data_IF_639072543484
#
_entry.id   IF_639072543484
#
_cell.length_a   1.000
_cell.length_b   1.000
_cell.length_c   1.000
_cell.angle_alpha   90.00
_cell.angle_beta   90.00
_cell.angle_gamma   90.00
#
_symmetry.space_group_name_H-M   'P 1'
#
loop_
_entity.id
_entity.type
_entity.pdbx_description
1 polymer ?
#
# COMPACT_ATOMS: atom_id res chain seq x y z
N UNK A 1 -5.09 35.78 1.92
CA UNK A 1 -3.65 36.99 1.61
C UNK A 1 -3.33 37.04 0.19
N UNK A 2 -2.75 38.04 0.00
CA UNK A 2 -2.17 38.21 -1.05
C UNK A 2 -0.65 37.68 -1.34
N UNK A 3 0.21 37.41 -2.64
CA UNK A 3 0.94 36.47 -3.62
C UNK A 3 2.34 36.86 -2.88
N UNK A 4 2.03 38.06 -2.55
CA UNK A 4 3.56 38.46 -1.97
C UNK A 4 3.78 37.93 -0.43
N UNK A 5 2.15 38.04 0.76
CA UNK A 5 2.55 37.84 1.65
C UNK A 5 2.93 36.26 1.87
N UNK A 6 1.98 35.30 0.67
CA UNK A 6 2.30 34.06 0.42
C UNK A 6 3.67 33.79 0.14
N UNK A 7 4.06 34.28 -0.72
CA UNK A 7 5.93 34.24 -1.32
C UNK A 7 6.35 34.40 0.02
N UNK A 8 6.36 34.76 0.72
CA UNK A 8 7.17 35.51 2.04
C UNK A 8 7.14 34.04 2.75
N UNK A 9 5.61 33.96 3.57
CA UNK A 9 5.55 32.65 4.15
C UNK A 9 5.98 31.17 4.03
N UNK A 10 5.68 31.25 2.54
CA UNK A 10 6.60 29.79 2.11
C UNK A 10 7.65 29.50 0.99
N UNK A 11 9.02 30.91 1.20
CA UNK A 11 9.81 31.01 1.14
C UNK A 11 10.16 30.70 0.02
N UNK A 12 9.25 31.54 -0.91
CA UNK A 12 9.76 31.23 -2.72
C UNK A 12 8.87 32.07 -3.22
N UNK A 13 9.37 32.62 -4.56
CA UNK A 13 9.18 33.85 -5.56
C UNK A 13 7.41 33.43 -5.20
N UNK A 14 6.86 34.65 -5.96
CA UNK A 14 5.83 34.90 -6.80
C UNK A 14 5.84 34.63 -7.84
N UNK A 15 6.98 33.98 -8.53
CA UNK A 15 6.75 33.63 -9.83
C UNK A 15 6.52 32.23 -9.71
N UNK A 16 7.10 31.64 -8.73
CA UNK A 16 6.95 30.19 -8.34
C UNK A 16 5.23 29.99 -8.49
N UNK A 17 4.97 31.21 -7.52
CA UNK A 17 3.81 30.51 -7.01
C UNK A 17 2.54 31.02 -8.15
N UNK A 18 2.97 31.44 -9.30
CA UNK A 18 2.13 31.92 -10.57
C UNK A 18 2.29 30.80 -11.78
N UNK A 19 3.80 30.08 -11.64
CA UNK A 19 3.94 28.89 -12.49
C UNK A 19 3.44 27.98 -11.83
N UNK A 20 2.87 27.51 -10.53
CA UNK A 20 1.83 26.43 -9.83
C UNK A 20 0.84 26.72 -10.35
N UNK A 21 0.22 27.91 -10.14
CA UNK A 21 -1.24 28.35 -10.88
C UNK A 21 -1.20 28.16 -11.81
N UNK A 22 -0.56 28.36 -13.32
CA UNK A 22 -0.41 28.09 -14.67
C UNK A 22 -0.31 26.50 -14.72
N UNK A 23 0.34 25.62 -13.70
CA UNK A 23 0.91 24.34 -13.74
C UNK A 23 -1.28 23.75 -13.05
N UNK A 24 -2.06 24.29 -12.81
CA UNK A 24 -3.35 23.52 -11.91
C UNK A 24 -3.06 23.21 -10.54
N UNK A 25 -1.63 23.63 -9.93
CA UNK A 25 -1.53 23.01 -8.93
C UNK A 25 -2.77 23.78 -7.53
N UNK A 26 -2.77 25.06 -7.58
CA UNK A 26 -3.25 25.83 -6.64
C UNK A 26 -3.91 26.54 -7.91
N UNK A 27 -4.92 27.04 -7.31
CA UNK A 27 -6.48 27.48 -7.73
C UNK A 27 -7.01 28.74 -6.78
N UNK A 28 -6.37 30.16 -6.30
CA UNK A 28 -6.47 30.84 -5.68
C UNK A 28 -7.46 31.84 -6.23
N UNK A 29 -8.94 31.66 -5.49
CA UNK A 29 -9.94 32.80 -6.04
C UNK A 29 -9.62 34.09 -6.15
N UNK A 30 -10.33 34.79 -7.22
CA UNK A 30 -10.05 36.25 -7.34
C UNK A 30 -11.03 37.41 -6.19
N UNK A 31 -10.54 38.21 -6.00
CA UNK A 31 -11.46 39.43 -5.72
C UNK A 31 -12.48 39.92 -6.22
N UNK A 32 -13.57 39.72 -5.52
CA UNK A 32 -15.00 40.59 -6.09
C UNK A 32 -14.34 42.11 -6.57
N UNK A 33 -14.76 42.69 -7.81
CA UNK A 33 -14.34 44.12 -8.23
C UNK A 33 -12.57 44.48 -8.07
N UNK A 34 -11.51 43.89 -7.92
CA UNK A 34 -10.59 44.28 -7.91
C UNK A 34 -9.65 42.94 -8.74
N UNK A 35 -10.07 42.47 -8.82
CA UNK A 35 -9.11 40.90 -9.44
C UNK A 35 -8.00 40.82 -9.13
N UNK A 36 -7.71 40.90 -8.36
CA UNK A 36 -6.40 40.45 -7.32
C UNK A 36 -6.71 39.35 -6.30
N UNK A 37 -5.34 37.91 -6.77
CA UNK A 37 -5.31 36.86 -6.15
C UNK A 37 -5.13 37.25 -4.70
N UNK A 38 -6.20 36.18 -3.78
CA UNK A 38 -6.37 35.86 -2.80
C UNK A 38 -5.93 34.68 -2.21
N UNK A 39 -5.37 34.49 -1.32
CA UNK A 39 -5.24 32.97 -1.53
C UNK A 39 -5.46 32.80 0.38
N UNK A 40 -6.42 31.44 0.76
CA UNK A 40 -6.48 30.65 1.71
C UNK A 40 -5.58 29.68 2.41
N UNK A 41 -5.88 29.59 3.93
CA UNK A 41 -4.97 28.83 4.68
C UNK A 41 -4.87 27.70 3.70
N UNK A 42 -6.13 27.02 3.27
CA UNK A 42 -5.85 25.94 2.32
C UNK A 42 -4.70 25.81 1.24
N UNK A 43 -4.91 26.61 0.33
CA UNK A 43 -3.64 27.33 -0.80
C UNK A 43 -2.32 27.32 0.17
N UNK A 44 -2.09 27.81 1.22
CA UNK A 44 -0.77 27.52 1.71
C UNK A 44 -0.63 25.96 2.09
N UNK A 45 -1.34 25.61 2.28
CA UNK A 45 -1.16 23.82 3.07
C UNK A 45 -0.68 23.33 1.61
N UNK A 46 -1.44 23.23 0.72
CA UNK A 46 -1.36 23.09 -1.16
C UNK A 46 -0.22 23.35 -1.27
N UNK A 47 0.62 24.68 -1.65
CA UNK A 47 1.53 25.14 -2.04
C UNK A 47 2.52 24.63 -1.25
N UNK A 48 2.67 24.25 0.21
CA UNK A 48 3.90 23.88 1.25
C UNK A 48 3.97 22.10 0.44
N UNK A 49 2.53 21.30 0.38
CA UNK A 49 2.72 20.48 -0.35
C UNK A 49 3.32 19.84 -1.41
N UNK A 50 3.17 21.17 -2.71
CA UNK A 50 3.70 21.53 -3.70
C UNK A 50 5.59 20.93 -3.58
N UNK A 51 5.84 22.24 -2.82
CA UNK A 51 6.68 22.47 -2.73
C UNK A 51 7.69 21.39 -1.97
N UNK A 52 7.71 20.49 -1.04
CA UNK A 52 7.75 19.91 -0.35
C UNK A 52 8.19 18.14 -1.49
N UNK A 53 7.08 17.96 -2.13
CA UNK A 53 7.30 16.75 -2.99
C UNK A 53 8.06 17.27 -4.23
N UNK A 54 7.87 18.60 -4.19
CA UNK A 54 8.91 19.31 -5.38
C UNK A 54 10.62 19.04 -4.86
N UNK A 55 11.25 19.18 -3.88
CA UNK A 55 12.36 18.98 -3.21
C UNK A 55 12.78 17.65 -2.98
N UNK A 56 12.05 16.57 -3.15
CA UNK A 56 12.25 15.19 -2.86
C UNK A 56 12.06 14.50 -4.48
N UNK A 57 12.21 15.72 -5.60
CA UNK A 57 11.76 15.10 -7.05
C UNK A 57 10.89 14.61 -7.94
N UNK A 58 10.02 15.18 -7.29
CA UNK A 58 8.95 14.56 -7.68
C UNK A 58 8.06 15.66 -8.62
N UNK A 59 7.68 14.95 -10.42
CA UNK A 59 7.51 15.89 -11.32
C UNK A 59 6.24 16.74 -10.97
N UNK A 60 5.94 17.41 -11.70
CA UNK A 60 5.02 18.72 -11.69
C UNK A 60 3.62 17.79 -11.88
N UNK A 61 3.75 16.57 -12.96
CA UNK A 61 2.46 16.01 -13.54
C UNK A 61 2.03 14.97 -12.09
N UNK A 62 3.15 14.48 -11.44
CA UNK A 62 2.32 13.28 -10.62
C UNK A 62 2.10 14.25 -9.45
N UNK A 63 2.36 15.48 -8.73
CA UNK A 63 1.89 15.96 -8.35
C UNK A 63 0.22 16.53 -8.28
N UNK A 64 -0.17 17.08 -9.70
CA UNK A 64 -1.18 17.19 -10.14
C UNK A 64 -1.87 16.39 -10.08
N UNK A 65 -1.62 15.04 -10.20
CA UNK A 65 -2.72 13.82 -10.16
C UNK A 65 -2.75 13.69 -8.51
N UNK A 66 -1.98 13.67 -7.98
CA UNK A 66 -1.85 13.18 -6.73
C UNK A 66 -3.09 14.72 -5.97
N UNK A 67 -2.94 16.10 -6.23
CA UNK A 67 -3.69 16.87 -5.68
C UNK A 67 -5.21 17.24 -6.16
N UNK A 68 -5.22 16.33 -7.05
CA UNK A 68 -6.63 15.83 -8.01
C UNK A 68 -7.33 14.71 -6.97
N UNK A 69 -6.84 13.39 -6.50
CA UNK A 69 -7.55 12.84 -5.29
C UNK A 69 -7.21 13.35 -4.19
N UNK A 70 -7.05 14.44 -3.60
CA UNK A 70 -6.99 15.18 -2.62
C UNK A 70 -8.38 16.09 -2.89
N UNK A 71 -8.92 16.81 -4.06
CA UNK A 71 -10.17 17.88 -4.00
C UNK A 71 -11.02 16.48 -3.69
N UNK A 72 -10.87 15.81 -3.87
CA UNK A 72 -12.07 14.93 -3.91
C UNK A 72 -12.60 14.10 -2.20
N UNK A 73 -12.04 14.58 -1.33
CA UNK A 73 -11.96 14.42 0.24
C UNK A 73 -12.20 15.65 0.84
N UNK A 74 -12.51 15.48 2.02
CA UNK A 74 -12.63 16.49 3.18
C UNK A 74 -11.16 16.94 3.55
N UNK A 75 -10.40 18.11 2.52
CA UNK A 75 -8.83 18.56 2.82
C UNK A 75 -9.09 19.29 3.87
N UNK A 76 -8.56 18.60 4.89
CA UNK A 76 -7.14 19.54 6.25
C UNK A 76 -6.31 19.44 5.88
N UNK A 77 -5.56 19.96 7.05
CA UNK A 77 -3.80 20.09 7.09
C UNK A 77 -3.19 18.76 7.06
N UNK A 78 -3.89 18.08 8.12
CA UNK A 78 -3.68 16.64 8.74
C UNK A 78 -3.73 15.20 7.18
N UNK A 79 -4.51 15.69 6.47
CA UNK A 79 -4.22 15.06 5.29
C UNK A 79 -3.19 15.07 3.81
N UNK A 80 -3.24 16.61 3.84
CA UNK A 80 -1.78 17.23 3.41
C UNK A 80 -0.72 16.54 3.64
N UNK A 81 -0.52 16.69 5.14
CA UNK A 81 0.50 15.37 5.83
C UNK A 81 0.86 14.41 5.92
N UNK A 82 -0.07 13.58 6.00
CA UNK A 82 -0.28 12.08 5.63
C UNK A 82 0.00 12.17 3.82
N UNK A 83 -0.40 12.41 3.02
CA UNK A 83 -0.14 12.34 1.55
C UNK A 83 1.41 12.93 1.41
N UNK A 84 1.60 13.57 1.81
CA UNK A 84 3.66 13.97 1.46
C UNK A 84 3.90 13.09 2.23
N UNK A 85 3.81 12.59 3.50
CA UNK A 85 4.64 11.56 4.59
C UNK A 85 4.67 10.22 3.69
N UNK A 86 3.54 9.96 2.80
CA UNK A 86 3.04 8.60 2.28
C UNK A 86 4.44 8.55 1.01
N UNK A 87 4.01 9.82 0.22
CA UNK A 87 5.62 10.16 -0.58
C UNK A 87 6.73 10.09 -0.37
N UNK A 88 6.78 10.54 0.77
CA UNK A 88 8.17 10.48 1.09
C UNK A 88 8.86 9.28 1.30
N UNK A 89 7.63 8.61 2.53
CA UNK A 89 8.32 6.95 2.16
C UNK A 89 8.52 6.22 0.68
N UNK A 90 7.31 6.80 -0.41
CA UNK A 90 7.72 5.98 -1.47
C UNK A 90 9.17 6.60 -2.06
N UNK A 91 9.39 7.33 -2.14
CA UNK A 91 10.63 8.28 -2.64
C UNK A 91 12.10 6.96 -1.85
N UNK A 92 11.61 7.05 -0.69
CA UNK A 92 12.89 6.80 0.24
C UNK A 92 13.32 5.28 -0.03
N UNK A 93 11.97 4.41 -0.11
CA UNK A 93 12.03 2.80 -0.83
C UNK A 93 12.61 2.80 -1.89
N UNK A 94 12.49 4.00 -3.18
CA UNK A 94 12.72 4.02 -4.33
C UNK A 94 14.40 4.23 -4.42
N UNK A 95 14.90 4.86 -3.56
CA UNK A 95 16.47 5.54 -3.03
C UNK A 95 17.09 4.56 -2.68
N UNK A 96 16.34 3.90 -1.46
CA UNK A 96 17.10 2.60 -0.69
C UNK A 96 17.50 2.01 -1.77
N UNK A 97 16.34 0.88 -2.78
CA UNK A 97 16.96 0.12 -3.33
C UNK A 97 17.92 0.43 -4.34
N UNK A 98 17.79 1.59 -4.93
CA UNK A 98 18.81 1.91 -5.51
C UNK A 98 20.20 2.05 -5.31
N UNK A 99 20.21 2.30 -3.99
CA UNK A 99 21.68 2.47 -3.21
C UNK A 99 21.95 0.70 -2.65
N UNK A 100 21.04 0.09 -2.45
CA UNK A 100 21.25 -1.25 -2.49
C UNK A 100 21.93 -2.04 -3.82
N UNK A 101 20.92 -1.87 -5.07
CA UNK A 101 21.82 -2.16 -5.89
C UNK A 101 22.69 -1.59 -6.80
N UNK A 102 23.31 -0.57 -5.95
CA UNK A 102 24.69 0.01 -6.72
C UNK A 102 25.70 -0.63 -5.66
N UNK A 103 25.41 -1.00 -4.49
CA UNK A 103 26.51 -1.26 -3.14
C UNK A 103 26.46 -2.38 -4.05
N UNK A 104 25.93 -3.33 -4.26
CA UNK A 104 25.67 -4.78 -4.89
C UNK A 104 26.56 -5.06 -6.16
N UNK A 105 26.58 -3.81 -6.87
CA UNK A 105 27.49 -3.55 -8.56
C UNK A 105 28.84 -3.37 -8.17
N UNK A 106 29.11 -2.71 -7.18
CA UNK A 106 30.14 -1.95 -6.41
C UNK A 106 30.78 -3.75 -5.95
N UNK A 107 30.44 -4.23 -4.71
CA UNK A 107 30.80 -5.66 -4.26
C UNK A 107 31.13 -6.41 -5.44
N UNK A 108 30.06 -6.76 -6.68
CA UNK A 108 30.83 -7.50 -7.46
C UNK A 108 31.61 -7.17 -8.30
N UNK A 109 32.16 -5.81 -8.23
CA UNK A 109 33.42 -5.64 -9.67
C UNK A 109 34.54 -5.72 -8.53
N UNK A 110 34.87 -5.24 -7.83
CA UNK A 110 35.41 -5.51 -6.35
C UNK A 110 36.40 -7.09 -6.30
N UNK A 111 35.24 -7.99 -6.31
CA UNK A 111 35.26 -9.31 -6.17
C UNK A 111 36.03 -10.11 -7.50
N UNK A 112 34.83 -9.63 -8.40
CA UNK A 112 35.48 -10.30 -9.62
C UNK A 112 36.28 -9.56 -10.67
N UNK A 113 36.59 -8.38 -10.45
CA UNK A 113 37.20 -7.84 -11.36
C UNK A 113 35.97 -6.68 -12.23
N UNK A 114 36.76 -6.76 -13.69
CA UNK A 114 35.33 -5.74 -14.73
C UNK A 114 34.66 -7.02 -15.02
N UNK A 115 33.63 -6.13 -14.54
CA UNK A 115 32.01 -6.91 -14.44
C UNK A 115 31.93 -7.25 -15.84
N UNK A 116 31.11 -7.95 -16.17
CA UNK A 116 30.35 -8.03 -17.68
C UNK A 116 29.10 -7.00 -17.94
N UNK A 117 29.50 -6.76 -18.59
CA UNK A 117 28.28 -5.03 -19.14
C UNK A 117 27.01 -5.51 -19.07
N UNK A 118 26.73 -6.65 -19.35
CA UNK A 118 25.14 -7.56 -19.45
C UNK A 118 24.75 -7.71 -17.86
N UNK A 119 25.75 -7.80 -17.02
CA UNK A 119 25.18 -8.07 -15.35
C UNK A 119 24.73 -7.08 -14.88
N UNK A 120 25.19 -5.83 -15.59
CA UNK A 120 24.91 -4.64 -15.12
C UNK A 120 23.64 -4.20 -15.59
N UNK A 121 23.24 -4.07 -17.12
CA UNK A 121 22.16 -4.15 -17.77
C UNK A 121 21.25 -4.83 -16.83
N UNK A 122 21.09 -6.09 -16.43
CA UNK A 122 20.44 -6.89 -16.23
C UNK A 122 19.62 -6.27 -14.63
N UNK A 123 20.50 -6.16 -13.80
CA UNK A 123 20.13 -4.53 -12.57
C UNK A 123 19.49 -4.16 -12.85
N UNK A 124 19.64 -3.00 -13.42
CA UNK A 124 18.94 -1.45 -14.12
C UNK A 124 17.58 -2.48 -14.73
N UNK A 125 17.64 -3.40 -15.76
CA UNK A 125 16.57 -3.87 -16.19
C UNK A 125 15.55 -4.59 -14.54
N UNK A 126 15.62 -5.12 -14.12
CA UNK A 126 15.12 -5.86 -12.73
C UNK A 126 14.39 -4.30 -11.99
N UNK A 127 15.73 -2.99 -11.97
CA UNK A 127 14.75 -2.01 -11.45
C UNK A 127 14.07 -1.10 -12.21
N UNK A 128 13.85 -0.88 -12.79
CA UNK A 128 12.98 -0.59 -14.24
C UNK A 128 11.64 -1.15 -14.12
N UNK A 129 11.37 -2.88 -14.58
CA UNK A 129 10.73 -3.86 -13.94
C UNK A 129 9.52 -3.16 -12.69
N UNK A 130 10.60 -3.13 -11.68
CA UNK A 130 9.31 -2.83 -10.13
C UNK A 130 9.27 -1.29 -10.05
N UNK A 131 9.77 -0.61 -10.82
CA UNK A 131 8.79 0.46 -10.70
C UNK A 131 7.84 0.64 -11.95
N UNK A 132 8.37 0.09 -13.02
CA UNK A 132 6.88 0.06 -13.63
C UNK A 132 5.87 -0.74 -13.08
N UNK A 133 6.17 -2.04 -12.46
CA UNK A 133 4.39 -2.42 -11.93
C UNK A 133 4.19 -1.57 -10.67
N UNK A 134 4.81 -0.62 -9.72
CA UNK A 134 4.14 0.09 -8.98
C UNK A 134 3.49 1.00 -9.61
N UNK A 135 3.84 1.57 -10.42
CA UNK A 135 3.08 2.73 -11.40
C UNK A 135 1.85 2.37 -12.22
N UNK A 136 1.94 0.86 -12.64
CA UNK A 136 0.95 0.42 -12.87
C UNK A 136 -0.56 -0.20 -12.25
N UNK A 137 -0.84 0.20 -11.28
CA UNK A 137 -1.27 -0.17 -10.17
C UNK A 137 -2.39 1.27 -10.33
N UNK A 138 -3.79 0.72 -10.57
CA UNK A 138 -4.80 1.61 -10.02
C UNK A 138 -5.68 0.90 -9.44
N UNK A 139 -6.38 1.78 -8.52
CA UNK A 139 -7.68 1.50 -7.64
C UNK A 139 -9.00 0.96 -8.71
N UNK A 140 -9.09 -0.05 -8.63
CA UNK A 140 -10.54 -0.32 -9.87
C UNK A 140 -11.38 -0.54 -9.07
N UNK A 141 -11.73 -0.66 -7.50
CA UNK A 141 -12.51 -0.95 -6.32
C UNK A 141 -13.01 0.38 -5.92
N UNK A 142 -12.80 1.22 -6.00
CA UNK A 142 -12.66 2.73 -5.22
C UNK A 142 -13.04 2.47 -3.72
N UNK A 143 -12.26 2.25 -3.52
CA UNK A 143 -12.06 2.30 -2.12
C UNK A 143 -12.78 2.34 -0.87
N UNK A 144 -12.73 4.02 -1.11
CA UNK A 144 -12.97 5.38 -1.01
C UNK A 144 -14.51 5.73 -0.64
N UNK A 145 -15.19 5.00 -1.48
CA UNK A 145 -16.51 4.76 -1.51
C UNK A 145 -17.19 3.39 -0.61
N UNK A 146 -16.26 2.70 -1.07
CA UNK A 146 -16.74 0.95 -0.35
C UNK A 146 -16.65 1.02 1.05
N UNK A 147 -15.87 2.15 1.62
CA UNK A 147 -15.45 2.32 3.33
C UNK A 147 -16.86 2.53 3.94
N UNK A 148 -17.61 3.12 3.81
CA UNK A 148 -18.90 3.04 4.32
C UNK A 148 -19.62 1.99 4.56
N UNK A 149 -20.00 1.13 3.85
CA UNK A 149 -20.26 -0.18 3.94
C UNK A 149 -19.63 -1.29 3.80
N UNK A 150 -18.42 -1.27 4.00
CA UNK A 150 -17.81 -2.43 3.79
C UNK A 150 -17.81 -3.11 4.90
N UNK A 151 -18.24 -2.74 6.18
CA UNK A 151 -17.97 -3.80 7.24
C UNK A 151 -19.17 -4.69 7.14
N UNK A 152 -20.20 -4.29 6.87
CA UNK A 152 -21.63 -4.83 6.22
C UNK A 152 -21.18 -5.89 5.17
N UNK A 153 -20.85 -5.62 4.16
CA UNK A 153 -20.29 -6.06 2.86
C UNK A 153 -19.62 -7.65 3.15
N UNK A 154 -18.47 -7.45 4.28
CA UNK A 154 -17.68 -8.51 4.44
C UNK A 154 -18.45 -9.38 5.23
N UNK A 155 -19.15 -9.14 6.61
CA UNK A 155 -20.07 -9.89 7.46
C UNK A 155 -21.50 -10.46 6.54
N UNK A 156 -22.24 -10.14 5.58
CA UNK A 156 -23.19 -10.57 5.57
C UNK A 156 -22.83 -11.82 5.15
N UNK A 157 -23.89 -12.46 5.09
CA UNK A 157 -23.86 -14.09 4.26
C UNK A 157 -24.25 -13.99 2.91
N UNK A 158 -24.41 -14.32 2.19
CA UNK A 158 -24.65 -14.69 0.92
C UNK A 158 -24.90 -15.89 0.22
N UNK A 159 -25.45 -15.81 -0.72
CA UNK A 159 -26.21 -16.98 -1.08
C UNK A 159 -25.40 -16.95 -2.19
N UNK A 160 -24.74 -18.32 -2.52
CA UNK A 160 -23.89 -18.43 -3.93
C UNK A 160 -22.40 -18.11 -3.63
N UNK A 161 -21.60 -17.68 -4.39
CA UNK A 161 -20.08 -17.08 -4.67
C UNK A 161 -19.95 -15.82 -3.19
N UNK A 162 -19.47 -15.94 -2.12
CA UNK A 162 -18.97 -15.53 -1.17
C UNK A 162 -17.27 -15.45 -1.30
N UNK A 163 -16.14 -14.73 -1.39
CA UNK A 163 -15.14 -14.28 -1.22
C UNK A 163 -14.78 -14.30 -0.02
N UNK A 164 -15.55 -13.91 0.85
CA UNK A 164 -15.80 -13.46 2.26
C UNK A 164 -16.39 -15.11 3.64
N UNK A 165 -16.91 -16.10 2.83
CA UNK A 165 -17.07 -16.86 3.57
C UNK A 165 -16.20 -16.87 4.78
N UNK A 166 -16.93 -17.48 6.10
CA UNK A 166 -16.35 -17.63 7.18
C UNK A 166 -15.47 -16.14 7.92
N UNK A 167 -15.16 -14.98 6.98
CA UNK A 167 -14.47 -13.95 7.37
C UNK A 167 -14.06 -13.90 9.18
N UNK A 168 -14.99 -13.24 9.63
CA UNK A 168 -15.02 -14.10 11.04
C UNK A 168 -13.35 -14.47 11.19
N UNK A 169 -14.06 -16.10 11.61
CA UNK A 169 -13.21 -16.68 11.75
C UNK A 169 -11.97 -17.16 11.28
N UNK A 170 -11.84 -16.61 9.48
CA UNK A 170 -10.66 -16.47 9.27
C UNK A 170 -9.71 -15.28 10.01
N UNK A 171 -10.33 -14.10 10.10
CA UNK A 171 -9.57 -13.40 11.15
C UNK A 171 -8.67 -13.51 12.32
N UNK A 172 -9.78 -14.65 12.93
CA UNK A 172 -9.31 -15.26 14.10
C UNK A 172 -8.33 -16.03 14.11
N UNK A 173 -8.33 -16.93 12.84
CA UNK A 173 -7.82 -17.94 12.86
C UNK A 173 -5.84 -17.19 12.23
N UNK A 174 -6.00 -16.29 11.58
CA UNK A 174 -4.68 -15.28 11.51
C UNK A 174 -4.29 -14.71 12.62
N UNK A 175 -5.23 -14.62 13.79
CA UNK A 175 -4.32 -13.57 14.46
C UNK A 175 -3.98 -14.99 15.86
N UNK A 176 -4.35 -16.39 15.75
CA UNK A 176 -4.08 -17.40 16.72
C UNK A 176 -2.50 -17.87 16.09
N UNK A 177 -2.80 -17.52 14.82
CA UNK A 177 -1.77 -18.17 13.79
C UNK A 177 -0.30 -17.37 14.06
N UNK A 178 -0.68 -15.73 14.31
CA UNK A 178 0.68 -14.79 14.67
C UNK A 178 0.55 -15.12 16.16
N UNK A 179 -0.06 -15.47 16.78
CA UNK A 179 0.11 -15.34 18.31
C UNK A 179 0.79 -14.02 18.67
N UNK A 180 0.24 -12.99 18.91
CA UNK A 180 0.29 -11.49 19.31
C UNK A 180 1.26 -11.31 21.12
N UNK A 181 1.95 -10.74 21.29
CA UNK A 181 2.49 -10.87 22.82
C UNK A 181 2.51 -9.49 23.20
N UNK A 182 1.60 -9.39 24.51
CA UNK A 182 2.42 -8.35 25.00
C UNK A 182 3.62 -7.66 24.85
N UNK A 183 3.70 -6.51 24.78
CA UNK A 183 4.74 -5.58 24.33
C UNK A 183 5.38 -5.84 23.14
N UNK A 184 4.92 -6.57 22.22
CA UNK A 184 5.05 -6.58 21.21
C UNK A 184 4.64 -5.44 19.99
N UNK A 185 5.06 -4.49 18.75
CA UNK A 185 4.82 -3.98 18.20
C UNK A 185 4.48 -4.88 16.69
N UNK A 186 3.15 -4.73 16.16
CA UNK A 186 2.41 -5.16 14.85
C UNK A 186 2.40 -4.31 14.10
N UNK A 187 1.95 -5.07 12.94
CA UNK A 187 1.83 -4.15 12.00
C UNK A 187 0.14 -4.99 10.73
N UNK A 188 -0.79 -3.87 10.88
CA UNK A 188 -1.83 -4.47 9.90
C UNK A 188 -1.75 -3.81 8.43
N UNK A 189 -1.37 -4.56 7.96
CA UNK A 189 -0.88 -4.31 6.21
C UNK A 189 -2.21 -3.95 5.47
N UNK A 190 -2.12 -2.75 4.90
CA UNK A 190 -3.71 -2.84 4.13
C UNK A 190 -4.68 -3.17 5.08
N UNK A 191 -5.20 -2.54 6.32
CA UNK A 191 -5.67 -2.21 7.06
C UNK A 191 -7.54 -2.70 6.61
N UNK A 192 -7.60 -1.78 5.64
CA UNK A 192 -9.11 -1.44 5.73
C UNK A 192 -9.93 -0.59 6.60
N UNK A 193 -11.01 -1.02 6.93
CA UNK A 193 -11.96 -0.39 8.39
C UNK A 193 -11.05 -0.86 9.43
N UNK A 194 -10.17 -1.60 9.52
CA UNK A 194 -9.46 -1.82 10.55
C UNK A 194 -9.97 -3.23 11.46
N UNK A 195 -10.42 -4.29 11.33
CA UNK A 195 -11.27 -5.60 11.46
C UNK A 195 -10.02 -6.28 12.67
N UNK A 196 -8.92 -6.46 11.29
CA UNK A 196 -7.76 -7.17 11.78
C UNK A 196 -7.00 -6.41 12.92
N UNK A 197 -6.60 -5.51 12.62
CA UNK A 197 -5.86 -4.39 13.65
C UNK A 197 -6.49 -4.57 14.92
N UNK A 198 -7.99 -4.13 15.33
CA UNK A 198 -8.18 -4.30 16.62
C UNK A 198 -8.46 -5.54 17.11
N UNK A 199 -8.43 -6.73 16.55
CA UNK A 199 -8.06 -8.30 16.98
C UNK A 199 -6.46 -8.50 17.77
N UNK A 200 -6.23 -7.72 16.68
CA UNK A 200 -4.51 -8.02 17.18
C UNK A 200 -4.45 -7.29 18.25
N UNK A 201 -4.70 -5.95 18.60
CA UNK A 201 -4.66 -5.08 19.85
C UNK A 201 -5.48 -5.77 20.92
N UNK A 202 -6.73 -6.47 20.87
CA UNK A 202 -7.23 -7.17 21.91
C UNK A 202 -6.27 -8.30 22.65
N UNK A 203 -5.46 -8.98 21.92
CA UNK A 203 -4.42 -9.72 21.90
C UNK A 203 -2.85 -9.13 23.04
N UNK A 204 -3.26 -7.83 22.93
CA UNK A 204 -1.89 -6.67 23.98
C UNK A 204 -1.04 -6.56 23.50
N UNK A 205 -0.91 -6.75 22.02
CA UNK A 205 0.01 -5.86 21.09
C UNK A 205 -0.34 -4.39 20.67
N UNK A 206 0.91 -3.55 20.59
CA UNK A 206 1.11 -2.47 20.16
C UNK A 206 0.78 -2.75 18.46
N UNK A 207 -0.38 -1.58 18.01
CA UNK A 207 -0.70 -2.20 16.81
C UNK A 207 -0.30 -0.49 16.29
N UNK A 208 0.13 -0.69 14.64
CA UNK A 208 0.52 0.19 13.52
C UNK A 208 -0.33 -0.48 12.36
N UNK A 209 -1.10 0.70 11.52
CA UNK A 209 -1.92 -0.20 10.32
C UNK A 209 -1.55 0.87 9.64
N UNK A 210 -1.67 0.57 7.66
CA UNK A 210 -1.93 1.53 7.25
C UNK A 210 -2.70 0.90 6.10
N UNK A 211 -3.08 1.88 5.00
CA UNK A 211 -4.19 1.95 4.13
C UNK A 211 -3.92 3.31 2.73
N UNK A 212 -4.27 2.53 1.53
CA UNK A 212 -4.42 3.59 0.61
C UNK A 212 -5.51 4.59 0.44
N UNK A 213 -6.04 4.23 0.83
CA UNK A 213 -8.08 4.75 1.04
C UNK A 213 -8.21 5.85 2.56
N UNK A 214 -7.95 6.78 1.95
CA UNK A 214 -8.35 8.08 3.14
C UNK A 214 -9.28 7.74 4.16
N UNK A 215 -10.59 7.44 3.47
CA UNK A 215 -11.91 7.05 4.21
C UNK A 215 -11.91 5.60 4.60
N UNK A 216 -11.09 4.45 4.19
CA UNK A 216 -10.75 3.23 5.15
C UNK A 216 -10.24 3.52 6.55
N UNK A 217 -9.22 4.32 6.93
CA UNK A 217 -8.14 5.16 7.00
C UNK A 217 -9.21 5.91 8.72
N UNK A 218 -10.18 6.41 8.27
CA UNK A 218 -11.09 7.30 8.55
C UNK A 218 -11.70 6.79 9.76
N UNK A 219 -12.21 5.79 9.18
CA UNK A 219 -13.22 4.38 9.97
C UNK A 219 -12.25 3.68 10.57
N UNK A 220 -11.28 3.23 10.17
CA UNK A 220 -10.25 2.52 11.45
C UNK A 220 -9.79 3.44 12.58
N UNK A 221 -9.52 4.59 12.50
CA UNK A 221 -9.28 5.43 13.77
C UNK A 221 -10.71 5.81 13.85
N UNK A 222 -11.51 5.52 13.92
CA UNK A 222 -13.11 6.02 14.37
C UNK A 222 -13.39 4.12 15.30
N UNK A 223 -12.68 3.65 15.07
CA UNK A 223 -13.21 2.16 15.36
C UNK A 223 -12.04 1.70 16.76
N UNK A 224 -10.88 2.08 15.86
CA UNK A 224 -9.53 1.87 16.87
C UNK A 224 -8.72 3.04 17.19
N UNK A 225 -9.10 4.08 18.28
CA UNK A 225 -8.27 5.05 18.33
C UNK A 225 -7.13 5.24 19.32
N UNK A 226 -6.82 3.92 20.12
CA UNK A 226 -5.25 3.26 19.79
C UNK A 226 -4.39 2.63 18.98
N UNK A 227 -4.74 2.49 17.59
CA UNK A 227 -4.03 2.39 16.62
C UNK A 227 -3.49 3.37 15.42
N UNK A 228 -1.99 3.29 15.36
CA UNK A 228 -1.23 4.21 14.61
C UNK A 228 -1.45 4.02 13.38
N UNK A 229 -2.55 4.66 12.83
CA UNK A 229 -2.88 4.49 11.54
C UNK A 229 -2.32 5.34 10.40
N UNK A 230 -1.78 5.03 9.12
CA UNK A 230 -1.30 6.24 8.06
C UNK A 230 -1.74 6.00 6.61
N UNK A 231 -1.67 6.72 6.19
CA UNK A 231 -1.65 6.70 4.52
C UNK A 231 -0.59 5.91 3.77
N UNK A 232 -0.39 5.02 3.14
CA UNK A 232 0.39 4.40 2.52
C UNK A 232 0.21 3.02 1.25
N UNK A 233 1.17 2.67 0.93
CA UNK A 233 0.62 1.77 -0.01
C UNK A 233 1.45 0.27 -0.32
N UNK A 234 1.25 -0.57 -0.32
CA UNK A 234 1.87 -2.28 -0.59
C UNK A 234 3.44 -1.98 -0.96
N UNK A 235 3.42 -0.99 -1.98
CA UNK A 235 5.02 -0.71 -2.39
C UNK A 235 5.70 0.10 -1.74
N UNK A 236 5.36 0.92 -1.05
CA UNK A 236 6.15 1.40 0.01
C UNK A 236 5.66 1.79 1.77
N UNK A 237 5.23 0.99 2.73
CA UNK A 237 4.95 0.76 3.73
C UNK A 237 5.41 2.32 4.69
N UNK A 238 4.64 2.81 5.23
CA UNK A 238 4.58 4.15 5.61
C UNK A 238 5.66 4.28 7.09
N UNK A 239 6.98 2.98 6.97
CA UNK A 239 7.35 2.83 8.49
C UNK A 239 8.85 2.59 7.89
N UNK A 240 9.93 2.94 8.89
CA UNK A 240 11.27 2.44 9.08
C UNK A 240 11.70 1.28 8.92
N UNK A 241 12.49 0.24 8.89
CA UNK A 241 13.30 -0.33 8.83
C UNK A 241 13.54 -1.07 10.31
N UNK A 242 12.42 -2.46 10.04
CA UNK A 242 13.31 -3.38 11.72
C UNK A 242 12.48 -3.21 12.45
N UNK A 243 11.17 -2.76 12.24
CA UNK A 243 10.41 -2.01 13.20
C UNK A 243 9.44 -2.79 14.39
N UNK A 244 8.73 -3.76 13.61
CA UNK A 244 7.75 -4.68 13.59
C UNK A 244 8.53 -6.30 13.51
N UNK A 245 7.58 -7.11 15.30
CA UNK A 245 7.77 -7.94 15.46
C UNK A 245 6.70 -9.06 14.83
N UNK A 246 5.84 -8.73 14.04
CA UNK A 246 4.97 -9.30 12.79
C UNK A 246 4.11 -8.12 12.24
N UNK A 247 4.13 -8.77 11.03
CA UNK A 247 3.23 -7.96 10.17
C UNK A 247 2.00 -9.11 9.56
N UNK A 248 0.93 -8.59 9.64
CA UNK A 248 -0.19 -9.68 9.34
C UNK A 248 -0.91 -8.46 7.96
N UNK A 249 -1.40 -9.29 6.99
CA UNK A 249 -2.47 -8.72 6.07
C UNK A 249 -3.49 -9.62 6.00
N UNK A 250 -4.83 -9.16 5.85
CA UNK A 250 -6.33 -10.09 5.16
C UNK A 250 -6.51 -9.28 4.14
N UNK A 251 -7.03 -9.90 3.02
CA UNK A 251 -8.06 -9.66 1.68
C UNK A 251 -7.59 -8.49 1.43
N UNK A 252 -6.14 -8.29 1.24
CA UNK A 252 -5.50 -7.35 0.73
C UNK A 252 -4.94 -7.59 -0.22
N UNK A 253 -3.57 -8.56 -0.39
CA UNK A 253 -3.14 -9.13 -1.87
C UNK A 253 -3.68 -9.37 -2.89
N UNK A 254 -4.89 -9.65 -2.60
CA UNK A 254 -5.69 -10.16 -3.95
C UNK A 254 -5.96 -8.90 -5.54
N UNK A 255 -5.74 -7.73 -4.25
CA UNK A 255 -5.85 -6.35 -5.63
C UNK A 255 -4.48 -6.11 -6.10
N UNK A 256 -3.62 -7.07 -5.85
CA UNK A 256 -2.19 -7.25 -7.01
C UNK A 256 -1.57 -7.89 -7.64
N UNK A 257 -1.41 -7.63 -8.76
CA UNK A 257 -0.84 -8.79 -9.57
C UNK A 257 0.42 -9.66 -8.94
N UNK A 258 0.65 -10.32 -9.74
CA UNK A 258 1.39 -11.34 -9.20
C UNK A 258 3.14 -10.70 -8.81
N UNK A 259 3.56 -10.16 -10.02
CA UNK A 259 4.63 -9.19 -9.79
C UNK A 259 4.49 -7.88 -8.40
N UNK A 260 3.71 -7.52 -8.56
CA UNK A 260 2.95 -6.47 -6.96
C UNK A 260 2.92 -6.77 -5.76
N UNK A 261 2.67 -8.13 -5.94
CA UNK A 261 2.53 -9.15 -4.60
C UNK A 261 3.66 -9.48 -3.96
N UNK A 262 5.56 -9.68 -5.16
CA UNK A 262 6.41 -9.97 -4.66
C UNK A 262 6.69 -8.36 -4.11
N UNK A 263 6.57 -7.67 -4.52
CA UNK A 263 7.40 -5.42 -3.83
C UNK A 263 6.43 -5.72 -2.74
N UNK A 264 4.87 -6.02 -2.30
CA UNK A 264 4.34 -5.73 -1.02
C UNK A 264 5.37 -7.07 0.07
N UNK A 265 5.87 -8.44 -0.78
CA UNK A 265 6.42 -9.04 0.18
C UNK A 265 8.08 -8.74 0.77
N UNK A 266 8.67 -8.30 -0.10
CA UNK A 266 9.79 -7.17 0.32
C UNK A 266 9.73 -6.30 1.27
N UNK A 267 8.80 -5.44 1.16
CA UNK A 267 8.18 -4.65 2.15
C UNK A 267 8.08 -5.00 3.51
N UNK A 268 7.11 -5.98 3.54
CA UNK A 268 7.12 -7.08 4.78
C UNK A 268 8.36 -7.07 5.38
N UNK A 269 9.30 -7.93 4.32
CA UNK A 269 10.82 -7.87 4.92
C UNK A 269 11.17 -7.20 5.54
N UNK A 270 11.25 -5.91 4.87
CA UNK A 270 11.99 -4.58 4.97
C UNK A 270 11.74 -4.05 7.00
N UNK A 271 10.62 -4.38 6.96
CA UNK A 271 9.86 -3.48 7.96
C UNK A 271 9.68 -4.71 9.08
N UNK A 272 10.19 -5.74 9.12
CA UNK A 272 9.82 -6.82 9.98
C UNK A 272 11.32 -6.98 10.79
N UNK A 273 11.64 -6.72 11.97
CA UNK A 273 13.22 -7.32 13.01
C UNK A 273 13.66 -8.64 12.63
N UNK A 274 14.67 -8.90 12.63
CA UNK A 274 14.90 -10.34 12.43
C UNK A 274 14.17 -11.34 13.38
N UNK A 275 14.11 -12.41 12.70
CA UNK A 275 13.14 -13.50 13.24
C UNK A 275 11.75 -13.19 13.53
N UNK A 276 11.15 -11.65 13.01
CA UNK A 276 9.97 -11.42 12.59
C UNK A 276 9.16 -12.40 11.76
N UNK A 277 7.84 -12.13 11.74
CA UNK A 277 6.82 -13.08 11.82
C UNK A 277 5.99 -12.47 10.38
N UNK A 278 5.82 -13.22 9.86
CA UNK A 278 4.61 -12.91 8.41
C UNK A 278 3.63 -14.04 8.76
N UNK A 279 2.13 -13.19 8.46
CA UNK A 279 0.59 -13.99 8.67
C UNK A 279 -0.17 -13.26 7.06
N UNK A 280 -0.65 -14.23 5.82
CA UNK A 280 -1.44 -13.52 5.58
C UNK A 280 -2.57 -14.43 4.88
N UNK A 281 -3.92 -14.03 5.09
CA UNK A 281 -5.23 -14.55 4.72
C UNK A 281 -5.63 -13.89 3.45
N UNK A 282 -5.71 -14.62 2.58
CA UNK A 282 -6.17 -13.85 1.71
C UNK A 282 -6.76 -14.74 0.26
N UNK A 283 -7.52 -14.58 -0.74
CA UNK A 283 -7.89 -15.04 -2.02
C UNK A 283 -6.88 -15.75 -2.63
N UNK A 284 -7.09 -17.22 -2.48
CA UNK A 284 -5.83 -17.90 -3.44
C UNK A 284 -6.44 -19.53 -3.59
N UNK A 285 -5.26 -19.62 -5.09
CA UNK A 285 -5.78 -21.14 -5.79
C UNK A 285 -4.36 -21.79 -4.94
N UNK A 286 -4.42 -23.09 -5.22
CA UNK A 286 -3.11 -23.90 -4.63
C UNK A 286 -1.83 -23.73 -5.84
N UNK A 287 -1.90 -23.88 -6.95
CA UNK A 287 -1.15 -23.80 -7.85
C UNK A 287 -2.41 -23.32 -9.10
N UNK A 288 -1.45 -22.97 -10.25
CA UNK A 288 -1.92 -22.94 -12.01
C UNK A 288 -3.20 -23.93 -12.20
N UNK A 289 -2.65 -25.26 -11.57
CA UNK A 289 -3.52 -26.60 -12.14
C UNK A 289 -4.56 -26.45 -11.40
N UNK A 290 -4.76 -25.97 -10.38
CA UNK A 290 -5.95 -26.51 -9.58
C UNK A 290 -6.98 -24.75 -9.94
N UNK A 291 -6.43 -23.38 -10.13
CA UNK A 291 -6.90 -23.05 -10.25
C UNK A 291 -8.09 -23.16 -12.25
N UNK A 292 -6.95 -23.75 -12.60
CA UNK A 292 -7.57 -23.80 -14.22
C UNK A 292 -8.67 -25.07 -14.38
N UNK A 293 -8.53 -25.89 -13.51
CA UNK A 293 -9.56 -26.57 -12.97
C UNK A 293 -11.20 -26.16 -12.19
N UNK A 294 -10.91 -25.34 -11.52
CA UNK A 294 -11.88 -24.91 -10.92
C UNK A 294 -12.56 -24.55 -11.41
N UNK A 295 -11.81 -23.14 -12.61
CA UNK A 295 -12.24 -22.58 -13.64
C UNK A 295 -13.28 -23.18 -14.83
N UNK A 296 -13.08 -24.47 -15.31
CA UNK A 296 -13.42 -25.04 -15.80
C UNK A 296 -14.94 -25.61 -15.55
N UNK A 297 -14.48 -26.38 -13.70
CA UNK A 297 -15.92 -26.85 -13.25
C UNK A 297 -17.43 -25.82 -13.23
N UNK A 298 -16.92 -24.45 -12.91
CA UNK A 298 -17.44 -23.33 -13.01
C UNK A 298 -17.91 -23.18 -14.93
N UNK A 299 -17.61 -23.42 -15.37
CA UNK A 299 -18.32 -23.10 -16.38
C UNK A 299 -18.85 -24.23 -17.34
N UNK A 300 -18.64 -25.50 -16.67
CA UNK A 300 -19.26 -26.96 -16.92
C UNK A 300 -20.65 -26.60 -16.22
N UNK A 301 -20.91 -26.09 -14.62
CA UNK A 301 -22.06 -25.61 -13.95
C UNK A 301 -22.49 -24.53 -14.60
N UNK A 302 -22.07 -24.05 -15.70
CA UNK A 302 -23.08 -22.43 -16.25
C UNK A 302 -23.04 -20.98 -15.18
N UNK A 303 -21.61 -21.39 -14.06
CA UNK A 303 -21.62 -20.02 -13.28
C UNK A 303 -20.63 -19.06 -13.59
N UNK A 304 -20.69 -18.42 -15.22
CA UNK A 304 -20.28 -17.43 -15.20
C UNK A 304 -19.80 -16.64 -15.06
N UNK A 305 -20.72 -16.03 -13.92
CA UNK A 305 -20.59 -14.83 -13.43
C UNK A 305 -19.58 -14.98 -11.87
N UNK A 306 -19.68 -15.94 -11.85
CA UNK A 306 -18.70 -16.57 -10.26
C UNK A 306 -17.13 -16.16 -11.07
N UNK A 307 -16.87 -17.01 -12.54
CA UNK A 307 -15.58 -16.37 -13.14
C UNK A 307 -15.44 -15.29 -13.37
N UNK A 308 -16.41 -14.64 -14.08
CA UNK A 308 -16.13 -12.95 -14.57
C UNK A 308 -15.49 -12.31 -12.45
N UNK A 309 -16.09 -12.32 -12.00
CA UNK A 309 -15.51 -11.93 -10.60
C UNK A 309 -14.40 -12.53 -9.71
N UNK A 310 -13.97 -14.04 -10.09
CA UNK A 310 -12.78 -14.24 -9.96
C UNK A 310 -11.48 -13.90 -10.90
N UNK A 311 -12.06 -13.25 -11.89
CA UNK A 311 -11.08 -13.33 -13.18
C UNK A 311 -10.52 -11.67 -12.52
N UNK A 312 -11.69 -10.77 -12.07
CA UNK A 312 -11.79 -9.60 -11.92
C UNK A 312 -10.48 -9.07 -11.14
N UNK A 313 -10.36 -10.16 -10.00
CA UNK A 313 -9.09 -10.39 -9.01
C UNK A 313 -8.25 -10.64 -9.66
N UNK A 314 -7.02 -10.78 -8.40
CA UNK A 314 -5.64 -11.19 -8.76
C UNK A 314 -4.98 -11.93 -7.64
N UNK A 315 -6.16 -13.31 -7.31
CA UNK A 315 -5.74 -14.23 -6.76
C UNK A 315 -4.90 -15.00 -6.97
N UNK A 316 -4.00 -14.83 -5.50
CA UNK A 316 -2.65 -15.42 -5.63
C UNK A 316 -2.26 -16.56 -6.37
N UNK A 317 -0.98 -17.43 -6.89
CA UNK A 317 -0.65 -18.80 -7.06
C UNK A 317 -0.10 -18.86 -5.32
N UNK A 318 -0.59 -19.84 -4.73
CA UNK A 318 -0.15 -19.84 -3.63
C UNK A 318 1.07 -20.82 -3.36
N UNK A 319 1.50 -21.77 -4.60
CA UNK A 319 2.94 -22.32 -4.87
C UNK A 319 4.00 -20.93 -5.14
N UNK A 320 3.54 -19.80 -6.12
CA UNK A 320 4.66 -19.18 -6.35
C UNK A 320 4.95 -18.29 -5.37
N UNK A 321 3.37 -17.97 -4.00
CA UNK A 321 3.61 -16.93 -3.00
C UNK A 321 4.82 -17.28 -2.11
N UNK A 322 4.90 -18.81 -1.73
CA UNK A 322 5.23 -19.81 -0.69
C UNK A 322 7.20 -19.14 -1.46
N UNK A 323 7.00 -19.72 -2.74
CA UNK A 323 8.34 -20.10 -3.26
C UNK A 323 9.30 -18.47 -2.78
N UNK A 324 8.28 -17.32 -3.21
CA UNK A 324 8.71 -16.04 -3.18
C UNK A 324 9.23 -15.59 -1.94
N UNK A 325 8.07 -15.73 -1.16
CA UNK A 325 8.84 -16.02 0.64
C UNK A 325 9.83 -16.94 0.84
N UNK A 326 10.82 -17.70 -0.28
CA UNK A 326 11.32 -18.42 0.36
C UNK A 326 12.76 -17.58 -0.34
N UNK A 327 12.40 -17.48 -1.49
CA UNK A 327 13.69 -16.31 -1.70
C UNK A 327 14.03 -15.07 -0.96
N UNK A 328 13.23 -14.37 -0.55
CA UNK A 328 13.28 -13.26 0.61
C UNK A 328 13.64 -13.89 1.75
N UNK A 329 13.81 -15.00 2.26
CA UNK A 329 14.38 -15.72 3.47
C UNK A 329 13.56 -16.03 4.18
N UNK A 330 12.38 -15.86 4.03
CA UNK A 330 11.38 -16.47 4.80
C UNK A 330 11.72 -18.29 5.09
N UNK A 331 10.98 -18.50 6.09
CA UNK A 331 10.45 -20.03 6.13
C UNK A 331 9.04 -20.06 6.50
N UNK A 332 8.21 -20.69 5.07
CA UNK A 332 6.53 -20.30 4.94
C UNK A 332 6.14 -21.78 5.10
N UNK A 333 4.55 -21.47 5.96
CA UNK A 333 3.59 -22.76 5.71
C UNK A 333 2.63 -22.12 5.35
N UNK A 334 1.71 -22.91 4.61
CA UNK A 334 0.64 -22.55 4.31
C UNK A 334 -0.94 -23.76 4.59
N UNK A 335 -1.93 -22.82 5.04
CA UNK A 335 -3.23 -24.05 5.15
C UNK A 335 -4.42 -23.61 4.54
N UNK A 336 -4.92 -24.51 3.80
CA UNK A 336 -6.55 -24.01 3.96
C UNK A 336 -7.83 -23.59 4.36
N UNK A 337 -8.06 -22.00 4.23
CA UNK A 337 -9.20 -22.27 5.61
C UNK A 337 -10.68 -21.81 4.73
N UNK A 338 -10.85 -21.71 3.79
CA UNK A 338 -12.09 -21.59 3.08
C UNK A 338 -11.56 -22.00 1.34
N UNK A 339 -12.90 -22.14 1.11
CA UNK A 339 -13.03 -22.42 -0.85
C UNK A 339 -12.09 -21.93 -1.52
N UNK A 340 -11.57 -20.07 -0.98
CA UNK A 340 -10.87 -19.61 -1.80
C UNK A 340 -9.77 -19.12 -0.80
N UNK A 341 -9.95 -18.84 0.44
CA UNK A 341 -8.72 -18.48 1.81
C UNK A 341 -8.05 -19.23 1.76
N UNK A 342 -6.58 -18.66 1.27
CA UNK A 342 -5.49 -19.57 2.10
C UNK A 342 -4.91 -18.90 3.46
N UNK A 343 -4.01 -19.26 4.34
CA UNK A 343 -3.44 -18.88 5.48
C UNK A 343 -2.42 -18.91 5.22
N UNK A 344 -0.85 -18.11 4.91
CA UNK A 344 0.18 -18.32 4.97
C UNK A 344 1.05 -17.72 5.91
N UNK A 345 1.59 -18.63 6.66
CA UNK A 345 2.12 -18.12 7.60
C UNK A 345 3.94 -17.99 7.42
N UNK A 346 5.08 -17.23 7.94
CA UNK A 346 6.34 -17.05 7.16
C UNK A 346 7.01 -16.56 8.51
N UNK A 347 8.32 -17.11 8.95
CA UNK A 347 8.81 -16.53 9.60
C UNK A 347 10.25 -16.21 9.33
N UNK A 348 10.99 -15.08 9.42
CA UNK A 348 12.28 -14.36 9.09
C UNK A 348 13.17 -15.49 9.62
N UNK A 349 14.10 -16.16 8.39
CA UNK A 349 15.20 -16.52 9.09
C UNK A 349 16.36 -15.97 9.85
#
# INVERSE_FOLDING_TARGET
MHIKEMARRLQITPRAIRFYEEKGLVTPKKADGSGYRQFTEEDVWRLQTVITLREVGMSIEDIRQLLRQLDEGEGGLLHYLELQLSFVYDRWVELSKVIHTTEAMIARVKRDGESDPASLFELAEASKRLRLARSNWVDRWNFNQLAADYDKMVTESREGFNPHERYEQVLDALVEKVAPQPGETGLDAGTGTGNLARRLRERGATICAFDQSPEMLKRCRQKNPGVEAKLGTFFAFPFLDSRFDFVATSYALHHLTDEQKVLALAECRRVLKPAGRLAIADLMFTDADHRAQHLEALRQSGQTDVIERIEYEYYADRSRLLAALEELGFQPEAEQLTTYVHLVFARLA
#
